data_IF_221952782095
#
_entry.id   IF_221952782095
#
_cell.length_a   1.000
_cell.length_b   1.000
_cell.length_c   1.000
_cell.angle_alpha   90.00
_cell.angle_beta   90.00
_cell.angle_gamma   90.00
#
_symmetry.space_group_name_H-M   'P 1'
#
loop_
_entity.id
_entity.type
_entity.pdbx_description
1 polymer ?
#
# COMPACT_ATOMS: atom_id res chain seq x y z
N UNK A 1 -19.22 16.81 -9.77
CA UNK A 1 -19.67 16.14 -8.12
C UNK A 1 -19.09 16.89 -7.32
N UNK A 2 -19.58 17.08 -6.08
CA UNK A 2 -18.94 17.93 -4.89
C UNK A 2 -18.49 16.87 -4.03
N UNK A 3 -17.57 16.40 -3.51
CA UNK A 3 -16.68 15.61 -3.18
C UNK A 3 -17.17 15.59 -1.52
N UNK A 4 -16.76 14.49 -1.50
CA UNK A 4 -17.63 13.53 0.44
C UNK A 4 -16.45 14.45 1.61
N UNK A 5 -17.17 14.99 2.10
CA UNK A 5 -16.15 16.23 3.19
C UNK A 5 -15.13 15.52 4.22
N UNK A 6 -15.11 13.88 4.29
CA UNK A 6 -14.05 12.88 4.46
C UNK A 6 -12.85 13.09 3.54
N UNK A 7 -13.11 12.60 2.20
CA UNK A 7 -12.49 12.18 1.18
C UNK A 7 -11.49 14.01 0.89
N UNK A 8 -12.47 15.05 1.31
CA UNK A 8 -11.29 16.29 1.46
C UNK A 8 -10.55 16.91 2.21
N UNK A 9 -10.67 16.05 3.44
CA UNK A 9 -9.92 16.10 4.64
C UNK A 9 -8.91 14.89 4.14
N UNK A 10 -8.94 13.73 4.03
CA UNK A 10 -8.27 12.89 3.70
C UNK A 10 -7.01 13.31 2.89
N UNK A 11 -7.40 13.84 1.43
CA UNK A 11 -6.47 14.51 0.61
C UNK A 11 -5.78 15.76 1.31
N UNK A 12 -6.66 16.73 2.24
CA UNK A 12 -5.41 17.40 2.82
C UNK A 12 -4.07 17.03 3.86
N UNK A 13 -4.94 15.80 4.59
CA UNK A 13 -4.01 15.69 5.69
C UNK A 13 -2.93 15.39 4.77
N UNK A 14 -3.01 13.85 4.02
CA UNK A 14 -2.24 12.75 3.45
C UNK A 14 -1.80 13.38 2.40
N UNK A 15 -2.13 14.54 1.17
CA UNK A 15 -1.71 13.99 0.01
C UNK A 15 -2.09 15.55 -0.67
N UNK A 16 -1.49 16.59 0.37
CA UNK A 16 -1.72 18.34 -0.10
C UNK A 16 -2.60 18.54 -0.81
N UNK A 17 -3.97 17.94 -0.66
CA UNK A 17 -5.21 18.71 -1.10
C UNK A 17 -5.72 18.11 -2.70
N UNK A 18 -4.51 17.34 -2.96
CA UNK A 18 -4.19 16.60 -4.42
C UNK A 18 -5.00 14.84 -4.35
N UNK A 19 -5.90 14.95 -5.24
CA UNK A 19 -5.65 13.59 -5.69
C UNK A 19 -4.55 12.70 -6.74
N UNK A 20 -3.58 12.12 -6.23
CA UNK A 20 -2.37 12.02 -6.75
C UNK A 20 -2.65 11.34 -8.24
N UNK A 21 -3.60 9.96 -8.32
CA UNK A 21 -4.18 9.59 -9.19
C UNK A 21 -4.18 10.04 -10.71
N UNK A 22 -5.03 11.22 -10.08
CA UNK A 22 -5.70 11.70 -11.05
C UNK A 22 -4.26 13.27 -12.04
N UNK A 23 -3.54 13.21 -11.08
CA UNK A 23 -2.66 14.31 -11.19
C UNK A 23 -1.64 13.53 -12.63
N UNK A 24 -1.26 11.75 -12.28
CA UNK A 24 -0.98 11.02 -13.17
C UNK A 24 -1.67 11.07 -14.24
N UNK A 25 -2.90 10.82 -14.50
CA UNK A 25 -3.64 10.55 -15.43
C UNK A 25 -3.95 12.02 -16.49
N UNK A 26 -3.35 13.24 -15.82
CA UNK A 26 -3.21 14.22 -16.32
C UNK A 26 -2.15 14.44 -16.97
N UNK A 27 -0.92 13.62 -16.33
CA UNK A 27 0.39 13.78 -17.05
C UNK A 27 0.44 12.44 -18.61
N UNK A 28 -0.88 11.55 -18.70
CA UNK A 28 -0.92 10.80 -19.76
C UNK A 28 -0.71 9.49 -19.58
N UNK A 29 -0.83 9.01 -18.43
CA UNK A 29 -1.06 7.33 -17.81
C UNK A 29 -2.42 7.43 -17.29
N UNK A 30 -2.46 5.81 -17.93
CA UNK A 30 -3.98 5.04 -17.65
C UNK A 30 -3.17 4.46 -16.20
N UNK A 31 -4.60 5.23 -15.41
CA UNK A 31 -4.76 4.80 -13.63
C UNK A 31 -5.50 4.33 -13.59
N UNK A 32 -5.71 3.23 -12.98
CA UNK A 32 -6.50 1.82 -12.19
C UNK A 32 -6.12 2.26 -10.67
N UNK A 33 -7.20 2.28 -10.11
CA UNK A 33 -7.37 2.67 -8.44
C UNK A 33 -8.64 1.73 -8.20
N UNK A 34 -8.65 0.54 -7.71
CA UNK A 34 -9.53 -0.14 -6.91
C UNK A 34 -9.91 -0.73 -5.61
N UNK A 35 -11.06 -0.41 -5.52
CA UNK A 35 -11.23 -1.31 -4.08
C UNK A 35 -11.04 -2.85 -3.57
N UNK A 36 -9.70 -3.28 -2.83
CA UNK A 36 -9.42 -4.27 -2.38
C UNK A 36 -10.55 -4.85 -1.26
N UNK A 37 -10.31 -6.42 -1.20
CA UNK A 37 -11.51 -6.93 -0.03
C UNK A 37 -11.28 -6.04 1.19
N UNK A 38 -13.33 -6.11 1.95
CA UNK A 38 -12.91 -5.29 3.19
C UNK A 38 -12.63 -3.51 3.24
N UNK A 39 -12.65 -3.35 1.70
CA UNK A 39 -12.59 -1.98 1.62
C UNK A 39 -13.78 -1.25 0.69
N UNK A 40 -14.10 0.11 0.99
CA UNK A 40 -15.10 0.59 -0.24
C UNK A 40 -16.08 0.47 -0.20
N UNK A 41 -16.51 -0.04 -1.70
CA UNK A 41 -17.43 -1.30 -2.09
C UNK A 41 -17.16 -2.44 -1.31
N UNK A 42 -16.24 -2.87 -1.18
CA UNK A 42 -16.10 -4.40 -1.00
C UNK A 42 -15.78 -4.67 0.71
N UNK A 43 -16.33 -3.36 1.43
CA UNK A 43 -16.34 -3.51 3.07
C UNK A 43 -17.37 -4.82 3.48
N UNK A 44 -16.94 -5.41 4.67
CA UNK A 44 -17.43 -6.30 5.15
C UNK A 44 -19.17 -5.27 5.53
N UNK A 45 -20.48 -6.04 5.26
CA UNK A 45 -21.49 -5.24 5.08
C UNK A 45 -21.82 -5.85 6.70
N UNK A 46 -22.16 -5.19 7.36
CA UNK A 46 -22.86 -5.07 9.11
C UNK A 46 -23.93 -5.92 9.13
N UNK A 47 -24.99 -5.76 8.06
CA UNK A 47 -25.68 -6.36 7.79
C UNK A 47 -25.83 -7.90 7.69
N UNK A 48 -24.77 -8.36 7.01
CA UNK A 48 -24.18 -9.84 7.12
C UNK A 48 -23.53 -10.25 8.28
N UNK A 49 -23.45 -9.59 9.32
CA UNK A 49 -22.59 -10.05 10.05
C UNK A 49 -23.44 -10.47 11.72
N UNK A 50 -23.46 -11.60 12.49
CA UNK A 50 -24.00 -11.75 13.11
C UNK A 50 -24.29 -10.68 14.01
N UNK A 51 -25.34 -10.65 15.23
CA UNK A 51 -25.62 -9.50 16.18
C UNK A 51 -24.30 -9.51 17.17
N UNK A 52 -24.07 -11.07 17.96
CA UNK A 52 -23.12 -11.06 18.51
C UNK A 52 -21.50 -10.58 18.51
N UNK A 53 -21.19 -10.34 17.34
CA UNK A 53 -20.00 -9.19 16.71
C UNK A 53 -20.40 -8.04 16.19
N UNK A 54 -21.47 -7.66 15.76
CA UNK A 54 -21.75 -6.30 15.17
C UNK A 54 -21.88 -5.43 16.63
N UNK A 55 -22.48 -6.08 17.54
CA UNK A 55 -22.71 -5.32 18.68
C UNK A 55 -23.51 -3.72 18.60
N UNK A 56 -24.36 -4.18 17.83
CA UNK A 56 -25.47 -2.75 17.72
C UNK A 56 -25.02 -2.04 16.59
N UNK A 57 -24.05 -1.85 16.10
CA UNK A 57 -23.15 -1.07 14.92
C UNK A 57 -24.05 -1.61 13.34
N UNK A 58 -24.37 -0.74 12.72
CA UNK A 58 -25.24 -0.61 11.50
C UNK A 58 -24.16 0.35 10.81
N UNK A 59 -24.51 -0.51 9.17
CA UNK A 59 -24.14 -0.59 7.55
C UNK A 59 -24.64 1.04 7.57
N UNK A 60 -23.54 2.13 7.47
CA UNK A 60 -23.96 3.48 7.58
C UNK A 60 -24.15 3.71 6.13
N UNK A 61 -25.11 5.32 6.09
CA UNK A 61 -25.91 5.67 4.54
C UNK A 61 -23.86 6.42 4.32
N UNK A 62 -23.83 6.41 2.95
CA UNK A 62 -22.74 7.06 2.65
C UNK A 62 -22.01 8.36 2.93
N UNK A 63 -23.41 9.37 3.18
CA UNK A 63 -23.36 10.66 3.82
C UNK A 63 -23.52 10.65 5.23
N UNK A 64 -23.38 9.29 5.97
CA UNK A 64 -23.83 9.54 7.36
C UNK A 64 -22.23 9.10 7.59
N UNK A 65 -21.47 10.73 8.66
CA UNK A 65 -20.16 10.58 8.78
C UNK A 65 -19.80 9.82 10.35
N UNK A 66 -20.98 10.15 10.77
CA UNK A 66 -21.14 9.34 12.24
C UNK A 66 -20.90 7.65 11.87
N UNK A 67 -22.06 7.31 11.51
CA UNK A 67 -22.32 6.13 11.01
C UNK A 67 -21.13 5.44 10.24
N UNK A 68 -20.40 6.10 9.33
CA UNK A 68 -18.94 5.67 9.00
C UNK A 68 -17.81 5.59 9.92
N UNK A 69 -17.77 6.52 11.01
CA UNK A 69 -16.81 6.80 11.79
C UNK A 69 -16.67 5.45 12.85
N UNK A 70 -18.34 5.21 13.04
CA UNK A 70 -18.42 4.22 13.94
C UNK A 70 -18.02 2.72 13.47
N UNK A 71 -17.97 2.64 12.29
CA UNK A 71 -18.21 1.25 11.43
C UNK A 71 -16.53 1.41 11.10
N UNK A 72 -16.15 2.14 10.94
CA UNK A 72 -14.06 2.45 10.38
C UNK A 72 -13.74 1.86 11.92
N UNK A 73 -14.36 1.95 13.22
CA UNK A 73 -13.77 1.87 14.50
C UNK A 73 -14.03 0.52 14.95
N UNK A 74 -15.40 0.01 14.35
CA UNK A 74 -15.69 -1.61 14.92
C UNK A 74 -14.66 -1.96 13.46
N UNK A 75 -14.53 -2.03 12.55
CA UNK A 75 -13.59 -2.91 11.43
C UNK A 75 -12.67 -3.05 11.93
N UNK A 76 -11.82 -1.87 12.45
CA UNK A 76 -10.32 -2.28 12.67
C UNK A 76 -10.04 -2.70 13.89
N UNK A 77 -11.01 -2.59 15.19
CA UNK A 77 -11.31 -3.69 16.25
C UNK A 77 -11.36 -5.08 15.76
N UNK A 78 -12.18 -5.20 14.78
CA UNK A 78 -12.62 -7.06 14.26
C UNK A 78 -11.47 -7.21 13.40
N UNK A 79 -10.14 -6.73 12.81
CA UNK A 79 -9.41 -6.98 11.89
C UNK A 79 -8.75 -8.42 11.87
N UNK A 80 -8.56 -8.77 13.29
CA UNK A 80 -7.70 -10.09 14.17
C UNK A 80 -8.90 -11.39 14.00
N UNK A 81 -10.58 -11.06 13.46
CA UNK A 81 -11.23 -11.87 13.86
C UNK A 81 -11.16 -12.20 11.81
N UNK A 82 -11.31 -11.31 11.28
CA UNK A 82 -11.14 -11.56 9.44
C UNK A 82 -9.75 -12.44 9.96
N UNK A 83 -8.57 -11.73 9.99
CA UNK A 83 -7.16 -13.02 10.17
C UNK A 83 -7.60 -14.38 10.50
N UNK A 84 -8.31 -14.52 11.69
CA UNK A 84 -8.32 -16.02 11.73
C UNK A 84 -9.68 -16.31 10.84
N UNK A 85 -10.36 -15.82 10.21
CA UNK A 85 -11.14 -16.64 9.61
C UNK A 85 -10.31 -17.17 8.13
N UNK A 86 -9.83 -15.91 7.67
CA UNK A 86 -8.87 -16.41 6.74
C UNK A 86 -7.97 -17.49 6.44
N UNK A 87 -7.23 -17.22 7.62
CA UNK A 87 -6.21 -18.53 7.70
C UNK A 87 -6.90 -20.23 8.38
N UNK A 88 -8.24 -19.89 8.54
CA UNK A 88 -9.42 -21.01 8.82
C UNK A 88 -9.39 -21.70 7.25
N UNK A 89 -10.19 -20.31 6.36
CA UNK A 89 -9.90 -20.46 4.75
C UNK A 89 -8.28 -20.94 4.18
N UNK A 90 -7.76 -21.27 5.05
CA UNK A 90 -5.84 -21.56 4.29
C UNK A 90 -5.45 -20.51 3.48
N UNK A 91 -5.75 -19.07 3.99
CA UNK A 91 -5.26 -17.95 3.34
C UNK A 91 -4.43 -16.69 3.83
N UNK A 92 -4.49 -15.43 4.00
CA UNK A 92 -4.02 -14.74 4.90
C UNK A 92 -4.78 -13.50 3.94
N UNK A 93 -4.53 -12.36 4.73
CA UNK A 93 -4.93 -11.15 4.04
C UNK A 93 -4.55 -10.35 3.33
N UNK A 94 -2.78 -10.31 3.54
CA UNK A 94 -1.72 -10.53 1.79
C UNK A 94 -2.11 -11.12 1.21
N UNK A 95 -2.44 -12.79 1.03
CA UNK A 95 -3.24 -13.51 -0.29
C UNK A 95 -4.34 -12.75 -0.69
N UNK A 96 -5.47 -12.94 0.20
CA UNK A 96 -6.67 -12.10 -0.39
C UNK A 96 -6.28 -10.70 -1.16
N UNK A 97 -5.84 -9.65 -1.06
CA UNK A 97 -5.69 -8.62 -1.55
C UNK A 97 -4.62 -8.76 -2.82
N UNK A 98 -3.24 -9.34 -2.58
CA UNK A 98 -2.49 -9.84 -3.72
C UNK A 98 -3.27 -10.19 -5.13
N UNK A 99 -4.04 -11.59 -4.70
CA UNK A 99 -4.90 -11.61 -5.26
C UNK A 99 -5.85 -10.49 -6.41
N UNK A 100 -6.15 -9.53 -5.66
CA UNK A 100 -7.24 -8.47 -6.06
C UNK A 100 -6.48 -7.93 -7.08
N UNK A 101 -5.07 -7.57 -6.35
CA UNK A 101 -4.43 -6.35 -6.69
C UNK A 101 -3.85 -7.05 -8.61
N UNK A 102 -3.73 -8.63 -8.52
CA UNK A 102 -3.11 -8.96 -9.83
C UNK A 102 -4.07 -9.12 -10.61
N UNK A 103 -5.51 -9.10 -10.24
CA UNK A 103 -6.83 -9.29 -10.78
C UNK A 103 -6.96 -7.57 -11.58
N UNK A 104 -6.44 -6.86 -10.84
CA UNK A 104 -6.82 -5.73 -11.42
C UNK A 104 -5.60 -4.99 -12.26
N UNK A 105 -4.21 -5.44 -12.45
CA UNK A 105 -2.75 -5.43 -12.84
C UNK A 105 -3.63 -5.84 -14.52
N UNK A 106 -4.15 -7.50 -14.58
CA UNK A 106 -4.60 -7.95 -15.50
C UNK A 106 -5.19 -6.85 -16.51
N UNK A 107 -6.33 -6.45 -15.68
CA UNK A 107 -7.80 -5.86 -16.41
C UNK A 107 -6.79 -4.42 -17.00
N UNK A 108 -5.98 -3.88 -16.31
CA UNK A 108 -5.66 -2.73 -16.76
C UNK A 108 -4.67 -2.88 -18.09
N UNK A 109 -3.50 -3.99 -17.95
CA UNK A 109 -3.03 -4.53 -18.87
C UNK A 109 -4.09 -4.79 -20.02
N UNK A 110 -4.96 -4.97 -19.97
CA UNK A 110 -5.78 -5.75 -21.26
C UNK A 110 -6.67 -4.63 -21.78
N UNK A 111 -6.54 -3.04 -21.70
CA UNK A 111 -7.25 -2.33 -21.48
C UNK A 111 -6.52 -1.94 -23.42
N UNK A 112 -6.79 -1.38 -24.16
CA UNK A 112 -6.37 -1.25 -25.24
C UNK A 112 -5.45 -0.03 -25.60
N UNK A 113 -5.59 1.01 -24.72
CA UNK A 113 -4.57 2.29 -24.34
C UNK A 113 -3.83 2.10 -23.33
N UNK A 114 -3.20 1.23 -22.68
CA UNK A 114 -2.33 0.25 -21.99
C UNK A 114 -1.38 -0.70 -22.94
N UNK A 115 0.09 -0.09 -22.46
CA UNK A 115 0.98 -0.98 -22.94
C UNK A 115 1.26 -1.77 -21.85
N UNK A 116 1.46 -2.80 -22.28
CA UNK A 116 1.76 -3.87 -20.81
C UNK A 116 2.87 -3.93 -20.19
N UNK A 117 4.31 -3.43 -21.49
CA UNK A 117 5.80 -3.41 -20.95
C UNK A 117 5.94 -2.16 -20.42
N UNK A 118 5.03 -1.58 -20.08
CA UNK A 118 5.32 0.26 -19.16
C UNK A 118 4.39 0.21 -18.33
N UNK A 119 4.11 -0.57 -17.49
CA UNK A 119 3.35 -0.43 -15.98
C UNK A 119 4.21 -0.12 -14.68
N UNK A 120 3.35 1.02 -13.87
CA UNK A 120 4.11 1.00 -12.85
C UNK A 120 2.85 0.98 -11.44
N UNK A 121 3.80 0.57 -10.35
CA UNK A 121 2.26 0.31 -8.84
C UNK A 121 2.94 1.74 -8.37
N UNK A 122 2.12 2.18 -7.31
CA UNK A 122 2.69 2.91 -6.24
C UNK A 122 1.62 2.71 -5.23
N UNK A 123 1.79 3.50 -3.82
CA UNK A 123 1.15 3.79 -2.76
C UNK A 123 1.94 3.93 -2.07
N UNK A 124 0.88 4.08 -0.67
CA UNK A 124 1.15 5.17 1.15
C UNK A 124 0.46 4.16 1.55
N UNK A 125 1.25 3.77 2.76
CA UNK A 125 1.12 2.84 3.42
C UNK A 125 0.55 1.29 3.39
N UNK A 126 -0.66 0.94 3.44
CA UNK A 126 -0.82 0.04 3.54
C UNK A 126 -1.19 -0.16 1.15
N UNK A 127 -0.88 0.83 1.03
CA UNK A 127 -1.05 0.84 -0.71
C UNK A 127 0.53 0.81 -1.16
N UNK A 128 1.18 0.85 -0.11
CA UNK A 128 2.71 0.70 0.06
C UNK A 128 3.12 -0.59 0.03
N UNK A 129 2.48 -1.25 1.46
CA UNK A 129 2.61 -2.95 1.63
C UNK A 129 2.19 -3.40 0.21
N UNK A 130 0.73 -2.92 -0.31
CA UNK A 130 0.80 -3.89 -1.78
C UNK A 130 1.53 -3.38 -2.75
N UNK A 131 2.01 -2.60 -2.79
CA UNK A 131 3.11 -2.23 -3.73
C UNK A 131 4.15 -3.26 -3.74
N UNK A 132 4.90 -3.41 -2.42
CA UNK A 132 5.75 -4.42 -1.94
C UNK A 132 5.38 -5.79 -2.66
N UNK A 133 4.46 -6.40 -2.45
CA UNK A 133 3.93 -7.48 -2.78
C UNK A 133 3.99 -7.61 -4.15
N UNK A 134 2.90 -6.76 -4.42
CA UNK A 134 2.71 -6.95 -6.45
C UNK A 134 3.58 -6.33 -7.11
N UNK A 135 5.08 -5.91 -6.97
CA UNK A 135 5.76 -5.74 -7.66
C UNK A 135 6.85 -6.45 -7.73
N UNK A 136 7.16 -6.69 -6.28
CA UNK A 136 7.50 -8.30 -5.90
C UNK A 136 7.32 -9.80 -6.17
N UNK A 137 6.40 -9.81 -6.37
CA UNK A 137 5.24 -11.25 -6.91
C UNK A 137 5.19 -10.64 -8.62
N UNK A 138 5.20 -9.79 -9.22
CA UNK A 138 4.55 -10.03 -10.34
C UNK A 138 5.42 -9.23 -11.81
N UNK A 139 6.33 -9.96 -12.16
CA UNK A 139 7.11 -8.99 -13.34
C UNK A 139 6.39 -8.28 -14.40
N UNK A 140 5.13 -8.02 -14.47
CA UNK A 140 4.33 -7.17 -15.45
C UNK A 140 4.53 -5.57 -14.43
N UNK A 141 4.76 -5.33 -13.40
CA UNK A 141 4.99 -4.29 -12.60
C UNK A 141 6.51 -3.76 -13.23
N UNK A 142 6.78 -2.84 -13.99
CA UNK A 142 7.87 -2.59 -14.44
C UNK A 142 8.62 -1.65 -13.87
N UNK A 143 7.99 -0.60 -12.91
CA UNK A 143 8.34 0.63 -11.64
C UNK A 143 7.69 0.25 -10.60
N UNK A 144 8.40 0.29 -9.80
CA UNK A 144 7.60 0.58 -8.08
C UNK A 144 8.04 1.68 -7.58
N UNK A 145 6.99 2.35 -6.81
CA UNK A 145 7.24 3.53 -5.87
C UNK A 145 6.22 3.49 -4.46
N UNK A 146 6.89 2.88 -3.46
CA UNK A 146 6.70 2.22 -2.42
C UNK A 146 6.46 3.26 -1.34
N UNK A 147 5.52 3.78 -0.87
CA UNK A 147 6.00 5.30 0.06
C UNK A 147 5.36 5.02 1.80
N UNK A 148 6.04 5.29 2.41
CA UNK A 148 4.99 5.66 3.64
C UNK A 148 5.09 3.48 4.23
N UNK A 149 6.02 2.87 4.09
CA UNK A 149 5.89 1.21 4.26
C UNK A 149 6.67 0.89 5.06
N UNK A 150 8.46 1.15 4.47
CA UNK A 150 9.28 0.29 4.22
C UNK A 150 9.78 0.35 5.45
N UNK A 151 9.85 -0.95 6.21
CA UNK A 151 10.45 -1.57 7.66
C UNK A 151 11.23 -2.96 7.29
N UNK A 152 10.81 -3.15 8.59
CA UNK A 152 11.67 -4.76 8.87
C UNK A 152 10.99 -6.05 9.90
N UNK A 153 10.68 -7.09 9.99
CA UNK A 153 10.11 -7.64 10.78
C UNK A 153 10.74 -7.48 12.24
N UNK A 154 12.38 -7.37 12.46
CA UNK A 154 12.78 -6.83 13.39
C UNK A 154 11.90 -5.39 14.34
N UNK A 155 11.86 -4.65 13.44
CA UNK A 155 10.86 -3.62 13.61
C UNK A 155 9.77 -3.84 14.47
N UNK A 156 8.96 -4.34 13.95
CA UNK A 156 7.81 -5.30 14.77
C UNK A 156 7.74 -6.14 15.66
N UNK A 157 8.59 -6.78 15.39
CA UNK A 157 8.90 -7.95 16.66
C UNK A 157 9.58 -7.33 17.82
N UNK A 158 10.35 -5.83 17.54
CA UNK A 158 10.53 -5.29 18.70
C UNK A 158 9.92 -3.55 19.38
N UNK A 159 9.08 -2.88 18.28
CA UNK A 159 9.05 -2.02 18.44
C UNK A 159 7.54 -1.96 17.95
N UNK A 160 7.30 -2.36 17.39
CA UNK A 160 5.84 -1.50 16.38
C UNK A 160 4.30 -2.91 16.34
N UNK A 161 4.29 -3.84 16.92
CA UNK A 161 3.61 -5.07 16.52
C UNK A 161 2.62 -4.99 17.51
N UNK A 162 2.50 -3.94 18.26
CA UNK A 162 1.07 -3.59 19.06
C UNK A 162 0.44 -2.37 18.61
N UNK A 163 0.84 -1.94 17.27
CA UNK A 163 0.20 -0.25 17.07
C UNK A 163 -0.15 -0.91 15.32
N UNK A 164 0.08 -2.59 14.84
CA UNK A 164 0.46 -2.25 13.56
C UNK A 164 -0.99 -3.88 13.29
N UNK A 165 -1.40 -3.17 11.91
CA UNK A 165 -2.61 -4.12 11.71
C UNK A 165 -2.75 -5.43 11.18
N UNK A 166 -3.12 -6.46 11.47
CA UNK A 166 -3.13 -7.79 11.30
C UNK A 166 -2.92 -8.01 9.84
N UNK A 167 -3.01 -7.18 8.68
CA UNK A 167 -3.06 -7.37 7.31
C UNK A 167 -1.47 -7.22 7.15
N UNK A 168 -0.49 -7.36 7.93
CA UNK A 168 0.64 -7.42 7.54
C UNK A 168 0.83 -9.10 7.49
N UNK A 169 0.86 -9.52 8.08
CA UNK A 169 0.87 -11.14 8.42
C UNK A 169 1.10 -12.13 7.62
N UNK A 170 1.98 -12.36 7.06
CA UNK A 170 2.17 -13.62 6.43
C UNK A 170 2.86 -15.00 7.35
N UNK A 171 2.31 -15.82 7.97
CA UNK A 171 3.05 -17.17 8.84
C UNK A 171 3.88 -17.17 8.39
N UNK A 172 5.38 -17.45 8.90
CA UNK A 172 6.24 -17.66 9.13
C UNK A 172 7.04 -16.97 7.89
N UNK A 173 6.73 -16.32 7.12
CA UNK A 173 7.43 -15.48 6.18
C UNK A 173 8.55 -14.64 6.84
N UNK A 174 8.41 -14.11 8.19
CA UNK A 174 10.07 -13.74 8.76
C UNK A 174 10.96 -14.10 9.24
N UNK A 175 10.71 -15.58 8.29
CA UNK A 175 12.43 -17.03 8.25
C UNK A 175 12.43 -16.98 7.04
N UNK A 176 12.05 -16.68 5.97
CA UNK A 176 12.46 -16.53 4.88
C UNK A 176 12.71 -14.73 3.72
N UNK A 177 12.10 -13.69 4.65
CA UNK A 177 11.99 -12.70 3.68
C UNK A 177 11.84 -11.87 4.78
N UNK A 178 12.14 -10.47 4.36
CA UNK A 178 11.93 -9.23 4.68
C UNK A 178 11.28 -8.30 4.32
N UNK A 179 10.09 -7.62 4.11
CA UNK A 179 10.20 -6.35 2.99
C UNK A 179 10.89 -6.18 2.11
N UNK A 180 11.98 -5.86 2.81
CA UNK A 180 12.95 -4.63 1.59
C UNK A 180 13.53 -6.08 0.63
N UNK A 181 13.68 -7.09 1.00
CA UNK A 181 13.71 -8.76 0.17
C UNK A 181 12.45 -8.54 -0.87
N UNK A 182 11.33 -9.00 -0.21
CA UNK A 182 10.75 -9.01 -1.46
C UNK A 182 10.04 -8.51 -1.93
N UNK A 183 10.49 -6.91 -2.35
CA UNK A 183 10.91 -5.36 -2.93
C UNK A 183 12.03 -5.99 -4.17
N UNK A 184 12.67 -6.24 -3.24
CA UNK A 184 14.38 -6.63 -3.89
C UNK A 184 14.22 -8.13 -4.98
N UNK A 185 13.29 -8.47 -4.46
CA UNK A 185 13.36 -9.65 -5.54
C UNK A 185 13.12 -9.54 -7.34
N UNK A 186 12.72 -8.23 -7.23
CA UNK A 186 12.64 -7.67 -8.91
C UNK A 186 13.25 -6.79 -9.52
N UNK A 187 14.82 -7.10 -8.99
CA UNK A 187 15.83 -6.54 -9.65
C UNK A 187 16.64 -6.79 -11.16
N UNK A 188 16.67 -5.97 -12.10
CA UNK A 188 16.98 -4.84 -12.06
C UNK A 188 16.02 -3.85 -12.30
N UNK A 189 14.90 -3.88 -12.01
CA UNK A 189 13.59 -3.19 -12.06
C UNK A 189 13.84 -2.10 -11.61
N UNK A 190 13.21 -0.76 -11.87
CA UNK A 190 13.38 0.16 -11.42
C UNK A 190 12.76 0.73 -9.78
N UNK A 191 12.74 1.15 -9.11
CA UNK A 191 12.77 1.02 -7.56
C UNK A 191 12.72 2.12 -6.81
N UNK A 192 11.30 3.03 -6.41
CA UNK A 192 11.95 4.17 -5.39
C UNK A 192 10.91 3.55 -4.40
N UNK A 193 11.34 3.88 -3.06
CA UNK A 193 11.26 4.06 -1.08
C UNK A 193 11.07 5.68 -1.38
N UNK A 194 9.69 5.83 -0.65
CA UNK A 194 9.44 7.08 -0.35
C UNK A 194 9.48 7.40 1.61
N UNK A 195 9.86 7.35 1.85
CA UNK A 195 9.62 7.69 3.79
C UNK A 195 9.30 9.08 4.28
N UNK A 196 9.36 8.94 5.55
CA UNK A 196 8.61 10.06 6.06
C UNK A 196 8.83 9.96 7.62
N UNK A 197 10.23 11.12 7.84
CA UNK A 197 11.48 10.95 8.98
C UNK A 197 10.73 11.27 10.77
N UNK A 198 9.08 11.82 10.57
CA UNK A 198 8.33 11.80 11.62
C UNK A 198 7.25 10.96 11.92
N UNK A 199 6.99 9.97 10.53
CA UNK A 199 6.18 8.82 11.10
C UNK A 199 5.96 7.66 11.93
N UNK A 200 5.25 7.90 12.70
CA UNK A 200 5.65 7.08 13.78
C UNK A 200 5.10 5.17 13.92
N UNK A 201 4.42 4.99 12.63
CA UNK A 201 4.49 3.74 12.05
C UNK A 201 5.77 2.93 12.36
N UNK A 202 6.73 3.43 12.08
CA UNK A 202 8.25 2.66 11.70
C UNK A 202 9.37 3.02 12.74
N UNK A 203 10.34 3.13 13.22
CA UNK A 203 11.34 3.00 13.59
C UNK A 203 12.94 3.73 12.39
N UNK A 204 12.96 5.21 12.61
CA UNK A 204 14.01 5.78 11.47
C UNK A 204 15.39 4.82 11.75
N UNK A 205 15.69 3.55 12.56
CA UNK A 205 16.62 3.06 12.39
C UNK A 205 16.81 1.96 11.41
N UNK A 206 15.04 1.27 11.62
CA UNK A 206 14.49 0.31 10.54
C UNK A 206 14.03 0.92 9.63
N UNK A 207 13.78 1.52 8.97
CA UNK A 207 13.92 2.60 7.68
C UNK A 207 14.92 2.62 7.11
N UNK A 208 16.05 2.71 7.71
CA UNK A 208 17.39 2.60 7.29
C UNK A 208 17.94 1.32 7.37
N UNK A 209 17.65 0.95 7.76
CA UNK A 209 18.08 -0.63 7.35
C UNK A 209 17.13 -1.51 6.26
N UNK A 210 16.26 -1.26 5.95
CA UNK A 210 15.43 -1.55 4.92
C UNK A 210 16.21 -0.63 3.69
N UNK A 211 16.44 0.53 3.74
CA UNK A 211 17.32 1.38 2.78
C UNK A 211 18.49 0.54 2.08
N UNK A 212 19.33 0.14 3.52
CA UNK A 212 20.50 -0.36 3.78
C UNK A 212 20.51 -1.97 2.50
N UNK A 213 19.55 -2.69 3.11
CA UNK A 213 19.51 -4.01 2.29
C UNK A 213 19.11 -3.87 0.88
N UNK A 214 17.62 -3.04 0.64
CA UNK A 214 17.46 -3.31 -1.14
C UNK A 214 18.71 -2.40 -1.98
N UNK A 215 19.27 -1.40 -0.62
CA UNK A 215 20.72 -0.59 -1.49
C UNK A 215 21.70 -1.79 -2.00
N UNK A 216 22.24 -3.17 -1.06
CA UNK A 216 23.29 -3.96 -1.39
C UNK A 216 22.60 -4.94 -2.35
N UNK A 217 21.28 -5.60 -2.23
CA UNK A 217 20.82 -5.67 -3.62
C UNK A 217 20.83 -5.56 -4.70
N UNK A 218 20.28 -4.12 -5.06
CA UNK A 218 20.63 -3.32 -6.13
C UNK A 218 22.17 -3.42 -6.68
N UNK A 219 23.06 -3.04 -5.87
CA UNK A 219 24.39 -2.87 -6.40
C UNK A 219 25.21 -3.99 -6.44
N UNK A 220 24.59 -4.79 -6.10
CA UNK A 220 24.80 -6.64 -6.24
C UNK A 220 25.08 -7.27 -7.67
N UNK A 221 23.70 -6.19 -8.33
CA UNK A 221 22.75 -6.72 -9.41
C UNK A 221 23.91 -5.87 -10.54
N UNK A 222 24.65 -5.06 -10.13
CA UNK A 222 24.96 -3.69 -11.29
C UNK A 222 23.69 -2.83 -11.35
N UNK A 223 22.88 -2.46 -10.76
CA UNK A 223 21.68 -1.95 -11.06
C UNK A 223 21.36 -0.58 -10.15
N UNK A 224 22.56 -0.27 -9.55
CA UNK A 224 22.25 0.85 -8.45
C UNK A 224 21.58 2.35 -8.52
N UNK A 225 21.68 2.56 -9.88
CA UNK A 225 21.14 3.92 -11.13
C UNK A 225 19.66 3.49 -10.53
N UNK A 226 18.88 1.98 -11.05
CA UNK A 226 17.49 1.99 -10.68
C UNK A 226 17.20 1.52 -9.33
N UNK A 227 17.66 1.98 -7.95
CA UNK A 227 16.78 1.66 -6.82
C UNK A 227 17.44 3.63 -6.63
N UNK A 228 16.38 3.79 -5.49
CA UNK A 228 16.56 5.19 -4.50
C UNK A 228 15.65 4.98 -3.74
N UNK A 229 16.55 5.19 -2.21
CA UNK A 229 15.46 5.85 -1.55
C UNK A 229 15.71 7.19 -0.70
N UNK A 230 14.27 7.69 -0.64
CA UNK A 230 14.34 9.51 -0.10
C UNK A 230 13.39 9.47 1.17
N UNK A 231 14.28 10.43 2.23
CA UNK A 231 13.93 10.90 3.21
C UNK A 231 13.14 12.01 3.53
N UNK A 232 11.73 12.01 3.94
CA UNK A 232 11.14 13.72 3.73
C UNK A 232 10.36 13.72 5.53
N UNK A 233 10.66 15.20 5.58
CA UNK A 233 10.62 15.56 6.75
C UNK A 233 8.90 15.37 6.66
N UNK A 234 8.43 15.87 8.29
CA UNK A 234 6.70 15.41 8.40
C UNK A 234 6.45 13.79 8.86
N UNK A 235 4.82 13.95 9.10
CA UNK A 235 4.40 12.83 9.84
C UNK A 235 4.02 11.91 8.30
N UNK A 236 3.16 10.40 8.74
CA UNK A 236 2.70 9.58 7.55
C UNK A 236 2.17 10.40 6.73
N UNK A 237 2.70 10.79 5.42
CA UNK A 237 2.05 11.23 4.01
C UNK A 237 2.64 10.84 2.74
N UNK A 238 2.05 11.28 1.54
CA UNK A 238 2.55 11.47 0.38
C UNK A 238 2.14 12.81 -0.34
N UNK A 239 3.14 13.47 0.81
CA UNK A 239 2.93 15.14 -0.11
C UNK A 239 3.17 15.61 -1.74
N UNK A 240 3.04 16.96 -2.28
CA UNK A 240 3.50 17.62 -3.04
C UNK A 240 4.53 17.13 -3.61
N UNK A 241 5.71 16.61 -2.46
CA UNK A 241 7.30 17.20 -2.72
C UNK A 241 7.18 15.46 -2.83
N UNK A 242 7.01 14.84 -2.73
CA UNK A 242 7.07 13.40 -2.76
C UNK A 242 6.51 12.94 -3.96
N UNK A 243 5.05 13.20 -4.54
CA UNK A 243 4.40 13.24 -5.41
C UNK A 243 5.42 13.32 -6.80
N UNK A 244 5.85 14.53 -6.87
CA UNK A 244 7.38 14.89 -7.96
C UNK A 244 7.91 14.00 -8.16
N UNK A 245 8.87 13.86 -6.91
CA UNK A 245 9.69 12.75 -7.34
C UNK A 245 9.10 11.54 -7.77
N UNK A 246 8.13 10.83 -7.13
CA UNK A 246 6.94 9.48 -7.37
C UNK A 246 6.80 9.63 -9.49
N UNK A 247 6.16 10.59 -9.54
CA UNK A 247 6.33 11.15 -11.13
C UNK A 247 6.78 11.08 -12.20
N UNK A 248 8.44 11.91 -11.22
CA UNK A 248 9.53 11.74 -12.33
C UNK A 248 10.19 10.80 -12.45
N UNK A 249 10.48 9.77 -11.34
CA UNK A 249 10.57 7.99 -11.60
C UNK A 249 9.50 7.36 -12.52
N UNK A 250 8.34 7.59 -12.57
CA UNK A 250 7.81 6.95 -13.42
C UNK A 250 7.87 7.60 -15.28
N UNK A 251 7.82 9.01 -14.88
CA UNK A 251 8.36 9.47 -16.21
C UNK A 251 9.74 9.12 -16.83
N UNK A 252 10.53 8.80 -15.77
CA UNK A 252 12.28 8.50 -16.54
C UNK A 252 12.08 6.86 -16.52
N UNK A 253 11.33 5.81 -16.39
CA UNK A 253 11.66 4.78 -16.14
C UNK A 253 10.49 3.78 -17.42
N UNK A 254 9.28 4.61 -17.21
CA UNK A 254 8.35 3.76 -17.83
C UNK A 254 7.63 4.74 -18.89
N UNK A 255 8.86 5.84 -19.81
CA UNK A 255 8.83 6.64 -21.02
C UNK A 255 8.78 5.67 -22.16
#
# INVERSE_FOLDING_TARGET
LEKHPLMVQHHDRYYSGVAWANELAKRGYVVLVHDTFAFGSRRIRLADVPEVIRSGVSDPAWNDNTGIESYNQWAANHESIVAKSLFCAGTTWPGVWLTDDQVALSVLCAQPDVDPQRVGCAGLSGGGLRTVFLAGLDNRVRCAVAVGMMSTWRDFLLNKSHTHTWMIYVPLLAHDFDYPEILGLRVPLPTLVLNDIEDQLFTMPEMERADRILREVYTKADAGDRYRASFYPGPHKFDNAMQQEAFAWFDQWLA
#
